data_IF_424326398383
#
_entry.id   IF_424326398383
#
_cell.length_a   1.000
_cell.length_b   1.000
_cell.length_c   1.000
_cell.angle_alpha   90.00
_cell.angle_beta   90.00
_cell.angle_gamma   90.00
#
_symmetry.space_group_name_H-M   'P 1'
#
loop_
_entity.id
_entity.type
_entity.pdbx_description
1 polymer ?
#
# COMPACT_ATOMS: atom_id res chain seq x y z
N UNK A 1 15.92 -12.57 25.99
CA UNK A 1 14.36 -12.90 25.77
C UNK A 1 13.83 -11.99 25.19
N UNK A 2 13.68 -12.57 23.82
CA UNK A 2 13.01 -12.38 22.53
C UNK A 2 11.51 -11.48 22.31
N UNK A 3 11.33 -10.20 21.98
CA UNK A 3 9.91 -9.60 22.42
C UNK A 3 9.15 -10.50 21.81
N UNK A 4 8.83 -11.65 20.85
CA UNK A 4 8.15 -12.53 20.09
C UNK A 4 7.47 -13.73 21.34
N UNK A 5 8.90 -13.71 22.04
CA UNK A 5 8.10 -14.98 23.07
C UNK A 5 7.90 -14.51 24.46
N UNK A 6 7.75 -13.21 24.24
CA UNK A 6 7.54 -11.83 25.96
C UNK A 6 5.82 -11.90 25.28
N UNK A 7 5.40 -11.73 23.72
CA UNK A 7 4.01 -11.53 23.59
C UNK A 7 3.39 -12.51 23.22
N UNK A 8 3.87 -13.79 23.70
CA UNK A 8 2.50 -15.15 23.60
C UNK A 8 2.26 -15.13 24.84
N UNK A 9 2.92 -14.53 25.83
CA UNK A 9 2.24 -14.67 27.29
C UNK A 9 2.17 -13.37 27.88
N UNK A 10 1.46 -12.21 26.83
CA UNK A 10 1.04 -11.08 27.36
C UNK A 10 0.07 -10.76 28.36
N UNK A 11 -1.10 -11.78 28.63
CA UNK A 11 -1.90 -11.77 29.31
C UNK A 11 -1.60 -12.60 30.74
N UNK A 12 0.01 -12.89 31.25
CA UNK A 12 0.33 -13.46 32.36
C UNK A 12 1.61 -12.09 32.77
N UNK A 13 1.63 -11.29 32.08
CA UNK A 13 2.25 -9.91 32.27
C UNK A 13 2.00 -9.26 33.35
N UNK A 14 2.26 -9.34 34.38
CA UNK A 14 1.92 -8.35 35.56
C UNK A 14 2.42 -7.09 35.94
N UNK A 15 3.13 -6.72 34.83
CA UNK A 15 3.44 -5.18 34.60
C UNK A 15 2.82 -4.47 33.83
N UNK A 16 1.94 -3.78 34.23
CA UNK A 16 1.06 -2.73 33.27
C UNK A 16 1.48 -2.62 32.53
N UNK A 17 2.46 -1.58 32.60
CA UNK A 17 3.01 -0.59 31.81
C UNK A 17 4.12 -1.42 30.50
N UNK A 18 4.62 -2.18 30.80
CA UNK A 18 5.09 -3.61 29.96
C UNK A 18 4.26 -3.65 29.28
N UNK A 19 2.53 -4.44 29.91
CA UNK A 19 1.54 -4.58 29.19
C UNK A 19 1.58 -3.79 27.92
N UNK A 20 1.27 -2.43 28.47
CA UNK A 20 0.50 -1.29 27.61
C UNK A 20 1.69 -1.32 26.22
N UNK A 21 2.78 -0.97 26.22
CA UNK A 21 4.35 -1.12 25.30
C UNK A 21 4.38 -2.12 24.59
N UNK A 22 3.91 -3.14 25.33
CA UNK A 22 3.82 -4.18 24.40
C UNK A 22 2.19 -4.24 23.25
N UNK A 23 1.05 -4.28 23.77
CA UNK A 23 -0.07 -3.69 23.21
C UNK A 23 0.30 -2.38 21.97
N UNK A 24 0.84 -1.53 22.76
CA UNK A 24 0.75 -0.61 20.81
C UNK A 24 2.37 -1.00 20.04
N UNK A 25 3.00 -1.77 20.90
CA UNK A 25 3.96 -2.14 19.46
C UNK A 25 3.20 -3.72 18.89
N UNK A 26 2.37 -4.59 19.26
CA UNK A 26 1.54 -5.31 18.35
C UNK A 26 0.55 -4.33 17.69
N UNK A 27 -0.19 -3.46 17.92
CA UNK A 27 -1.09 -2.33 16.94
C UNK A 27 -0.14 -1.77 16.11
N UNK A 28 1.24 -1.22 16.36
CA UNK A 28 2.03 -0.37 15.38
C UNK A 28 2.26 -1.43 14.59
N UNK A 29 2.50 -2.76 14.41
CA UNK A 29 3.29 -3.67 13.77
C UNK A 29 1.91 -3.88 12.35
N UNK A 30 0.76 -4.08 13.19
CA UNK A 30 -0.58 -4.81 12.52
C UNK A 30 -0.59 -3.29 11.47
N UNK A 31 -0.97 -2.05 12.05
CA UNK A 31 -0.77 -1.25 11.28
C UNK A 31 0.01 -0.84 10.13
N UNK A 32 1.24 -1.48 10.50
CA UNK A 32 2.66 -1.50 9.25
C UNK A 32 1.93 -2.48 8.35
N UNK A 33 2.03 -3.35 8.73
CA UNK A 33 1.06 -4.73 8.22
C UNK A 33 0.19 -4.16 6.55
N UNK A 34 -1.43 -3.48 7.62
CA UNK A 34 -2.19 -3.39 6.75
C UNK A 34 -1.89 -2.10 5.84
N UNK A 35 -0.84 -1.02 5.77
CA UNK A 35 -0.75 -0.17 5.34
C UNK A 35 0.31 -0.64 3.85
N UNK A 36 1.34 -1.70 4.08
CA UNK A 36 2.44 -2.93 3.04
C UNK A 36 1.36 -3.28 1.83
N UNK A 37 0.09 -3.93 2.39
CA UNK A 37 -1.12 -4.46 1.94
C UNK A 37 -1.63 -3.20 0.70
N UNK A 38 -1.89 -2.26 1.84
CA UNK A 38 -2.32 -1.61 0.75
C UNK A 38 -1.66 -0.97 -0.24
N UNK A 39 -0.81 -0.37 0.24
CA UNK A 39 0.64 0.13 -1.24
C UNK A 39 0.46 -1.17 -2.00
N UNK A 40 0.71 -2.37 -2.19
CA UNK A 40 0.82 -3.25 -3.03
C UNK A 40 -0.13 -2.85 -3.78
N UNK A 41 -1.88 -3.10 -3.34
CA UNK A 41 -2.57 -2.76 -4.19
C UNK A 41 -2.64 -1.61 -4.81
N UNK A 42 -2.42 -0.45 -4.35
CA UNK A 42 -1.95 1.05 -5.59
C UNK A 42 -1.04 0.97 -5.99
N UNK A 43 -0.08 0.06 -6.12
CA UNK A 43 1.10 0.27 -7.05
C UNK A 43 0.61 -0.73 -8.00
N UNK A 44 -0.32 -2.05 -7.74
CA UNK A 44 -0.82 -2.75 -9.11
C UNK A 44 -1.97 -1.74 -9.79
N UNK A 45 -2.85 -0.63 -9.13
CA UNK A 45 -3.45 0.07 -9.69
C UNK A 45 -3.02 0.63 -10.95
N UNK A 46 -1.93 1.61 -10.10
CA UNK A 46 -1.37 2.32 -11.00
C UNK A 46 -0.97 1.47 -12.30
N UNK A 47 -0.02 0.28 -12.28
CA UNK A 47 0.52 -0.39 -12.93
C UNK A 47 -0.13 -1.25 -14.18
N UNK A 48 -1.32 -1.14 -13.92
CA UNK A 48 -3.10 -1.41 -14.62
C UNK A 48 -3.60 -0.37 -15.40
N UNK A 49 -3.46 0.90 -14.60
CA UNK A 49 -3.62 2.11 -15.22
C UNK A 49 -2.90 2.41 -16.38
N UNK A 50 -1.61 2.01 -16.53
CA UNK A 50 -0.65 2.61 -17.60
C UNK A 50 -0.37 1.23 -18.50
N UNK A 51 -1.12 0.40 -17.82
CA UNK A 51 -1.05 -1.16 -19.69
C UNK A 51 -1.81 -0.94 -19.66
N UNK A 52 -3.54 -0.37 -19.40
CA UNK A 52 -4.89 0.26 -20.37
C UNK A 52 -4.39 0.74 -20.95
N UNK A 53 -3.74 2.55 -20.68
CA UNK A 53 -3.40 3.33 -21.76
C UNK A 53 -2.46 2.80 -22.82
N UNK A 54 -1.47 2.31 -22.76
CA UNK A 54 -0.68 1.57 -23.68
C UNK A 54 -1.48 0.71 -24.77
N UNK A 55 -2.20 0.43 -24.21
CA UNK A 55 -3.21 -0.82 -25.26
C UNK A 55 -4.62 0.02 -25.89
N UNK A 56 -4.61 0.81 -25.10
CA UNK A 56 -5.83 1.89 -26.00
C UNK A 56 -4.61 2.98 -27.09
N UNK A 57 -3.65 3.16 -26.69
CA UNK A 57 -2.65 3.76 -27.73
C UNK A 57 -2.87 2.54 -29.18
N UNK A 58 -2.81 1.45 -29.02
CA UNK A 58 -2.51 0.59 -29.75
C UNK A 58 -3.64 0.60 -30.79
N UNK A 59 -4.84 0.28 -30.33
CA UNK A 59 -5.65 -0.06 -30.73
C UNK A 59 -6.00 1.40 -31.76
N UNK A 60 -6.13 2.45 -30.53
CA UNK A 60 -6.51 3.99 -31.82
C UNK A 60 -5.34 4.33 -33.07
N UNK A 61 -4.20 3.44 -33.12
CA UNK A 61 -3.41 3.74 -34.06
C UNK A 61 -4.07 2.55 -35.47
N UNK A 62 -4.68 1.52 -34.51
CA UNK A 62 -5.41 0.29 -35.71
C UNK A 62 -7.09 0.70 -36.57
N UNK A 63 -7.40 1.59 -35.31
CA UNK A 63 -9.04 1.67 -35.84
C UNK A 63 -9.08 2.77 -36.92
N UNK A 64 -8.54 3.60 -37.37
CA UNK A 64 -8.34 4.90 -38.31
C UNK A 64 -8.02 3.95 -40.10
N UNK A 65 -6.99 2.96 -39.33
CA UNK A 65 -6.63 1.85 -40.74
C UNK A 65 -7.92 0.87 -41.21
N UNK A 66 -9.07 0.51 -40.18
CA UNK A 66 -9.91 -0.25 -40.19
C UNK A 66 -10.98 0.53 -40.63
N UNK A 67 -11.41 1.42 -40.05
CA UNK A 67 -12.70 2.26 -40.75
C UNK A 67 -12.86 2.59 -42.27
N UNK A 68 -11.07 2.75 -42.51
CA UNK A 68 -11.12 3.01 -44.05
C UNK A 68 -11.67 1.89 -45.19
N UNK A 69 -11.21 0.62 -44.41
CA UNK A 69 -11.82 -0.54 -45.54
C UNK A 69 -13.26 -1.26 -44.92
N UNK A 70 -13.86 -0.52 -43.93
CA UNK A 70 -15.14 -1.31 -43.24
C UNK A 70 -16.22 0.26 -42.73
N UNK A 71 -16.98 0.12 -42.97
CA UNK A 71 -18.00 0.93 -42.03
C UNK A 71 -18.59 0.64 -41.42
N UNK A 72 -17.73 0.23 -40.36
CA UNK A 72 -18.37 0.04 -38.56
C UNK A 72 -18.72 1.12 -37.90
N UNK A 73 -20.13 1.08 -37.12
CA UNK A 73 -20.60 2.67 -36.83
C UNK A 73 -19.52 2.19 -35.41
N UNK A 74 -19.18 1.37 -34.75
CA UNK A 74 -19.01 1.04 -32.80
C UNK A 74 -17.44 1.71 -32.90
N UNK A 75 -16.49 1.83 -34.19
CA UNK A 75 -15.45 2.35 -34.25
C UNK A 75 -15.17 4.09 -33.53
N UNK A 76 -16.51 4.64 -33.76
CA UNK A 76 -16.40 6.35 -33.29
C UNK A 76 -16.52 6.08 -31.60
N UNK A 77 -17.10 4.89 -31.12
CA UNK A 77 -17.58 5.18 -29.52
C UNK A 77 -16.51 4.11 -29.06
N UNK A 78 -15.59 3.13 -29.84
CA UNK A 78 -14.43 2.81 -29.24
C UNK A 78 -13.43 3.73 -29.08
N UNK A 79 -13.50 4.85 -30.48
CA UNK A 79 -12.58 5.94 -30.00
C UNK A 79 -12.60 6.95 -28.68
N UNK A 80 -13.83 7.45 -28.22
CA UNK A 80 -14.17 8.13 -27.37
C UNK A 80 -13.67 7.23 -26.10
N UNK A 81 -14.21 5.95 -25.74
CA UNK A 81 -13.72 5.18 -24.48
C UNK A 81 -12.17 5.35 -24.65
N UNK A 82 -11.77 5.10 -25.74
CA UNK A 82 -9.94 5.40 -25.78
C UNK A 82 -9.87 6.23 -24.70
N UNK A 83 -10.53 7.80 -25.57
CA UNK A 83 -9.60 8.66 -25.35
C UNK A 83 -10.21 9.36 -23.58
N UNK A 84 -11.36 8.53 -22.97
CA UNK A 84 -11.55 8.95 -21.80
C UNK A 84 -10.31 7.80 -21.59
N UNK A 85 -9.85 6.90 -21.43
CA UNK A 85 -9.05 6.13 -20.52
C UNK A 85 -7.75 6.78 -20.65
N UNK A 86 -7.51 7.00 -21.60
CA UNK A 86 -5.99 8.19 -22.40
C UNK A 86 -6.23 9.92 -21.15
N UNK A 87 -7.30 10.38 -20.67
CA UNK A 87 -7.45 11.44 -20.08
C UNK A 87 -7.01 10.79 -18.60
N UNK A 88 -7.83 9.72 -17.77
CA UNK A 88 -7.32 9.15 -16.54
C UNK A 88 -6.23 9.93 -16.13
N UNK A 89 -6.20 10.47 -14.81
CA UNK A 89 -4.62 11.24 -14.63
C UNK A 89 -4.78 9.99 -13.38
N UNK A 90 -3.15 9.98 -13.00
CA UNK A 90 -3.07 8.85 -11.84
C UNK A 90 -1.99 9.91 -10.89
N UNK A 91 -1.72 11.25 -10.82
CA UNK A 91 -1.61 12.10 -10.01
C UNK A 91 -1.77 11.43 -8.57
N UNK A 92 -3.34 11.88 -8.45
CA UNK A 92 -3.98 11.42 -6.93
C UNK A 92 -3.30 10.41 -6.81
N UNK A 93 -3.67 9.22 -7.05
CA UNK A 93 -2.78 8.27 -6.81
C UNK A 93 -1.67 7.47 -6.27
N UNK A 94 -0.50 8.54 -7.02
CA UNK A 94 0.91 8.47 -6.88
C UNK A 94 0.79 9.44 -5.36
N UNK A 95 0.38 10.26 -5.62
CA UNK A 95 0.40 11.16 -4.07
C UNK A 95 -0.39 9.92 -2.71
N UNK A 96 -0.91 9.62 -3.01
CA UNK A 96 -1.72 8.76 -1.95
C UNK A 96 -0.54 7.28 -1.99
N UNK A 97 0.29 7.13 -2.96
CA UNK A 97 1.05 5.88 -2.79
C UNK A 97 2.67 6.31 -1.61
N UNK A 98 3.06 7.45 -2.29
CA UNK A 98 3.51 8.51 -1.85
C UNK A 98 3.23 8.81 -0.14
N UNK A 99 2.23 9.07 0.34
CA UNK A 99 1.56 9.37 1.68
C UNK A 99 2.20 7.84 2.28
N UNK A 100 1.11 7.01 1.85
CA UNK A 100 1.28 5.29 2.20
C UNK A 100 2.73 5.37 2.71
N UNK A 101 4.00 5.69 2.16
CA UNK A 101 4.81 5.33 1.74
C UNK A 101 5.46 5.99 3.73
N UNK A 102 5.39 7.26 3.79
CA UNK A 102 6.04 8.19 4.38
C UNK A 102 4.99 7.76 6.00
N UNK A 103 4.34 7.75 6.06
CA UNK A 103 3.37 6.90 7.22
C UNK A 103 3.96 5.52 7.40
N UNK A 104 4.29 4.68 6.89
CA UNK A 104 5.05 3.60 6.81
C UNK A 104 6.51 3.94 7.72
N UNK A 105 7.01 4.72 7.02
CA UNK A 105 8.56 4.92 7.64
C UNK A 105 8.28 5.84 9.41
N UNK A 106 7.41 6.51 9.38
CA UNK A 106 6.81 6.99 10.73
C UNK A 106 6.25 6.12 11.53
N UNK A 107 5.72 5.52 11.15
CA UNK A 107 5.26 3.93 12.18
C UNK A 107 6.69 3.10 12.33
N UNK A 108 7.35 2.90 11.55
CA UNK A 108 8.71 2.06 11.99
C UNK A 108 9.09 2.76 12.66
N UNK A 109 10.27 4.07 12.59
CA UNK A 109 10.86 5.10 13.47
C UNK A 109 10.12 4.76 14.81
N UNK A 110 8.35 4.83 14.98
CA UNK A 110 8.03 4.58 16.43
C UNK A 110 8.10 3.11 16.84
N UNK A 111 7.98 2.27 16.28
CA UNK A 111 8.50 0.95 16.29
C UNK A 111 9.78 0.73 17.06
N UNK A 112 10.71 1.40 16.43
CA UNK A 112 11.88 1.05 16.88
C UNK A 112 12.31 1.35 18.11
N UNK A 113 11.50 2.62 18.63
CA UNK A 113 11.81 3.77 19.78
C UNK A 113 11.14 2.35 20.69
N UNK A 114 10.07 2.11 20.34
CA UNK A 114 9.33 1.27 21.56
C UNK A 114 10.12 -0.07 21.52
N UNK A 115 10.52 -0.74 20.93
CA UNK A 115 11.73 -1.84 21.16
C UNK A 115 12.44 -1.61 21.71
N UNK A 116 13.17 -0.42 21.65
CA UNK A 116 14.33 -0.13 22.35
C UNK A 116 13.69 0.04 24.29
N UNK A 117 12.71 0.65 24.41
CA UNK A 117 12.00 0.68 25.64
C UNK A 117 11.61 -0.43 26.38
N UNK A 118 10.60 -1.36 25.21
CA UNK A 118 10.57 -2.58 25.79
C UNK A 118 11.47 -3.31 25.94
N UNK A 119 12.75 -3.56 25.94
CA UNK A 119 14.12 -4.02 25.40
C UNK A 119 14.44 -4.00 26.95
N UNK A 120 14.77 -2.49 27.46
CA UNK A 120 15.16 -1.87 28.35
C UNK A 120 14.62 -2.37 29.82
N UNK A 121 12.99 -2.49 29.50
CA UNK A 121 11.92 -2.24 30.52
C UNK A 121 12.12 -4.63 30.83
N UNK A 122 12.38 -5.20 29.89
CA UNK A 122 12.61 -6.79 29.66
C UNK A 122 13.96 -6.52 30.66
N UNK A 123 14.67 -6.30 30.40
CA UNK A 123 16.92 -6.11 30.96
C UNK A 123 16.35 -5.58 32.21
N UNK A 124 15.89 -4.96 33.19
CA UNK A 124 15.42 -4.32 34.69
C UNK A 124 14.52 -5.24 35.05
N UNK A 125 14.12 -6.43 34.27
CA UNK A 125 12.95 -7.15 34.99
C UNK A 125 13.62 -8.82 34.96
N UNK A 126 14.45 -8.91 34.43
CA UNK A 126 15.09 -10.15 34.48
C UNK A 126 16.71 -10.64 34.62
N UNK A 127 17.15 -9.10 35.08
CA UNK A 127 18.24 -9.07 36.11
C UNK A 127 18.64 -8.50 37.41
#
# INVERSE_FOLDING_TARGET
>A
MEIANVIEKLNEIKDDELKDLLKEYIKIKDEISYLNDVLEDVEMLIESIEHIKRDTTAIKAIIPKLSKYTNIPMFNDLIKMIDYVDSVETSEIEALRWKINKDIEELEEKLSMLEKEINIRLREKFL
#
